data_IF_875228231438
#
_entry.id   IF_875228231438
#
_cell.length_a   1.000
_cell.length_b   1.000
_cell.length_c   1.000
_cell.angle_alpha   90.00
_cell.angle_beta   90.00
_cell.angle_gamma   90.00
#
_symmetry.space_group_name_H-M   'P 1'
#
loop_
_entity.id
_entity.type
_entity.pdbx_description
1 polymer ?
#
# COMPACT_ATOMS: atom_id res chain seq x y z
N UNK A 1 18.07 -2.02 18.50
CA UNK A 1 17.59 -3.64 17.68
C UNK A 1 16.42 -4.12 16.87
N UNK A 2 15.22 -3.51 16.92
CA UNK A 2 14.20 -3.44 16.09
C UNK A 2 14.39 -2.65 14.92
N UNK A 3 15.03 -1.15 15.03
CA UNK A 3 15.28 -0.54 13.73
C UNK A 3 16.30 -1.18 12.56
N UNK A 4 17.49 -1.97 13.14
CA UNK A 4 18.56 -2.26 12.35
C UNK A 4 17.72 -3.88 11.61
N UNK A 5 16.71 -4.38 12.14
CA UNK A 5 16.03 -5.39 10.98
C UNK A 5 14.93 -4.26 10.14
N UNK A 6 14.59 -3.68 9.58
CA UNK A 6 13.81 -2.70 9.07
C UNK A 6 14.61 -1.69 8.34
N UNK A 7 16.08 -1.70 8.39
CA UNK A 7 17.16 -1.08 7.81
C UNK A 7 16.85 -1.62 6.37
N UNK A 8 17.12 -3.10 5.58
CA UNK A 8 17.37 -3.94 4.87
C UNK A 8 16.29 -3.35 3.70
N UNK A 9 14.89 -3.39 4.23
CA UNK A 9 13.78 -3.61 3.44
C UNK A 9 13.65 -2.06 2.72
N UNK A 10 14.23 -1.17 3.47
CA UNK A 10 13.97 0.20 3.52
C UNK A 10 14.84 1.10 2.30
N UNK A 11 16.48 -0.15 2.51
CA UNK A 11 17.44 0.47 1.48
C UNK A 11 17.35 -0.05 0.65
N UNK A 12 16.37 -1.41 0.55
CA UNK A 12 16.27 -2.29 -1.02
C UNK A 12 15.52 -1.48 -2.10
N UNK A 13 14.30 -0.46 -1.09
CA UNK A 13 13.50 0.22 -1.88
C UNK A 13 14.22 1.70 -2.27
N UNK A 14 15.10 2.52 -1.66
CA UNK A 14 15.15 3.55 -2.17
C UNK A 14 16.53 2.94 -3.00
N UNK A 15 17.17 2.13 -3.48
CA UNK A 15 18.03 1.04 -3.98
C UNK A 15 17.21 0.75 -5.23
N UNK A 16 15.99 0.31 -5.47
CA UNK A 16 15.40 -0.10 -6.60
C UNK A 16 15.00 1.48 -7.19
N UNK A 17 15.05 0.86 -8.65
CA UNK A 17 14.76 1.86 -9.64
C UNK A 17 13.20 2.08 -9.68
N UNK A 18 12.55 2.79 -8.62
CA UNK A 18 11.13 3.14 -9.03
C UNK A 18 11.37 4.86 -8.55
N UNK A 19 9.77 5.14 -9.76
CA UNK A 19 9.30 7.03 -8.81
C UNK A 19 8.60 6.79 -7.69
N UNK A 20 8.86 6.15 -6.57
CA UNK A 20 8.25 6.44 -5.38
C UNK A 20 8.84 5.18 -4.71
N UNK A 21 10.17 5.48 -3.49
CA UNK A 21 10.61 4.29 -2.97
C UNK A 21 9.92 3.87 -1.53
N UNK A 22 8.90 4.52 -0.94
CA UNK A 22 7.86 4.29 -0.48
C UNK A 22 6.67 3.48 -0.86
N UNK A 23 5.99 3.72 -1.97
CA UNK A 23 5.64 3.06 -2.63
C UNK A 23 5.98 1.75 -3.02
N UNK A 24 7.43 1.36 -3.32
CA UNK A 24 7.73 0.20 -3.76
C UNK A 24 8.16 -0.66 -2.16
N UNK A 25 8.27 -0.33 -1.31
CA UNK A 25 8.50 -0.50 0.16
C UNK A 25 6.96 -0.82 0.75
N UNK A 26 5.91 -0.72 0.13
CA UNK A 26 4.09 -0.82 0.69
C UNK A 26 3.80 -1.81 -0.57
N UNK A 27 4.49 -1.82 -1.80
CA UNK A 27 4.23 -2.91 -2.59
C UNK A 27 4.98 -4.32 -2.40
N UNK A 28 6.27 -4.30 -2.02
CA UNK A 28 7.12 -5.35 -1.33
C UNK A 28 5.96 -6.32 -0.18
N UNK A 29 5.63 -5.22 0.90
CA UNK A 29 4.63 -6.36 1.90
C UNK A 29 3.37 -6.10 1.53
N UNK A 30 3.03 -5.91 0.64
CA UNK A 30 1.37 -6.26 0.05
C UNK A 30 1.76 -7.29 -0.52
N UNK A 31 2.82 -7.94 -1.48
CA UNK A 31 3.27 -9.19 -2.11
C UNK A 31 3.83 -9.92 -1.26
N UNK A 32 4.25 -9.79 -0.46
CA UNK A 32 4.35 -10.99 0.96
C UNK A 32 3.57 -10.99 1.70
N UNK A 33 2.46 -9.94 1.67
CA UNK A 33 1.64 -10.72 3.03
C UNK A 33 0.47 -11.53 2.28
N UNK A 34 -0.27 -11.31 0.54
CA UNK A 34 -0.62 -11.98 -0.37
C UNK A 34 0.41 -12.95 -0.50
N UNK A 35 1.75 -13.35 -0.86
CA UNK A 35 2.26 -14.84 -0.85
C UNK A 35 2.18 -15.26 0.30
N UNK A 36 2.18 -14.66 1.54
CA UNK A 36 2.03 -15.68 2.77
C UNK A 36 0.53 -16.12 2.74
N UNK A 37 -0.38 -15.63 2.83
CA UNK A 37 -1.66 -16.04 2.97
C UNK A 37 -2.29 -17.11 2.02
N UNK A 38 -1.32 -17.28 0.51
CA UNK A 38 -1.62 -18.86 -0.30
C UNK A 38 -0.15 -19.86 -0.47
N UNK A 39 0.63 -19.02 0.51
CA UNK A 39 1.67 -19.90 0.91
C UNK A 39 1.16 -21.32 1.49
N UNK A 40 1.97 -21.82 2.55
CA UNK A 40 1.57 -22.97 3.56
C UNK A 40 0.83 -22.36 4.91
N UNK A 41 1.11 -21.37 4.99
CA UNK A 41 0.60 -21.00 6.09
C UNK A 41 -1.39 -20.65 6.65
N UNK A 42 -1.40 -20.64 4.99
CA UNK A 42 -2.98 -21.10 5.42
C UNK A 42 -3.82 -21.72 6.40
N UNK A 43 -2.92 -22.88 6.24
CA UNK A 43 -3.24 -24.07 6.89
C UNK A 43 -3.02 -23.87 8.50
N UNK A 44 -1.86 -23.06 9.03
CA UNK A 44 -1.86 -22.90 10.55
C UNK A 44 -3.18 -22.19 10.78
N UNK A 45 -3.38 -22.62 11.98
CA UNK A 45 -4.80 -22.36 12.92
C UNK A 45 -4.70 -20.89 13.32
N UNK A 46 -3.18 -20.41 13.73
CA UNK A 46 -3.67 -18.71 13.67
C UNK A 46 -3.79 -18.10 12.71
N UNK A 47 -3.34 -18.19 11.92
CA UNK A 47 -3.50 -17.58 10.50
C UNK A 47 -4.45 -17.68 9.67
N UNK A 48 -5.34 -19.47 10.05
CA UNK A 48 -6.26 -18.81 8.99
C UNK A 48 -8.07 -18.55 10.26
N UNK A 49 -7.57 -18.31 11.55
CA UNK A 49 -8.44 -18.02 12.33
C UNK A 49 -8.34 -16.33 12.38
N UNK A 50 -7.16 -15.90 11.88
CA UNK A 50 -7.32 -14.13 11.41
C UNK A 50 -8.15 -14.14 10.25
N UNK A 51 -7.79 -15.04 8.86
CA UNK A 51 -8.08 -14.89 7.38
C UNK A 51 -9.93 -14.97 8.02
N UNK A 52 -10.48 -15.76 8.61
CA UNK A 52 -11.90 -16.24 9.02
C UNK A 52 -11.98 -15.14 9.10
N UNK A 53 -11.76 -14.48 10.81
CA UNK A 53 -12.31 -13.37 11.10
C UNK A 53 -12.02 -11.62 10.29
N UNK A 54 -11.10 -11.28 9.77
CA UNK A 54 -11.26 -10.56 8.85
C UNK A 54 -11.36 -10.30 7.55
N UNK A 55 -11.63 -11.57 6.40
CA UNK A 55 -11.80 -11.59 5.07
C UNK A 55 -10.72 -10.59 4.33
N UNK A 56 -10.93 -10.01 3.41
CA UNK A 56 -10.25 -8.93 2.53
C UNK A 56 -10.84 -7.91 1.59
N UNK A 57 -10.54 -6.99 1.16
CA UNK A 57 -11.10 -5.92 0.77
C UNK A 57 -10.98 -6.62 -0.82
N UNK A 58 -11.91 -5.74 -1.57
CA UNK A 58 -11.52 -6.33 -3.13
C UNK A 58 -10.63 -6.02 -3.60
N UNK A 59 -9.33 -5.07 -3.60
CA UNK A 59 -8.26 -4.86 -3.71
C UNK A 59 -7.61 -6.75 -3.61
N UNK A 60 -7.40 -6.88 -2.57
CA UNK A 60 -6.81 -7.87 -2.05
C UNK A 60 -7.04 -9.12 -2.11
N UNK A 61 -8.52 -9.42 -2.22
CA UNK A 61 -9.35 -11.03 -2.56
C UNK A 61 -9.02 -11.12 -4.25
N UNK A 62 -8.83 -10.23 -5.02
CA UNK A 62 -8.67 -10.22 -6.19
C UNK A 62 -6.71 -10.89 -6.18
N UNK A 63 -6.05 -10.06 -5.83
CA UNK A 63 -4.33 -10.43 -5.91
C UNK A 63 -4.35 -12.26 -5.01
N UNK A 64 -5.01 -11.91 -4.02
CA UNK A 64 -5.12 -13.50 -3.36
C UNK A 64 -5.25 -14.38 -4.20
N UNK A 65 -6.64 -14.46 -5.65
CA UNK A 65 -7.45 -14.83 -6.30
C UNK A 65 -6.33 -15.48 -7.58
N UNK A 66 -5.31 -14.71 -7.73
CA UNK A 66 -4.43 -14.81 -8.27
C UNK A 66 -3.12 -15.64 -8.19
N UNK A 67 -3.14 -16.25 -7.15
CA UNK A 67 -1.31 -17.11 -6.36
C UNK A 67 -1.65 -18.67 -6.73
N UNK A 68 -2.56 -18.87 -8.24
CA UNK A 68 -2.64 -20.02 -8.65
C UNK A 68 -2.61 -21.06 -7.51
N UNK A 69 -3.16 -20.99 -6.46
CA UNK A 69 -3.52 -22.28 -5.34
C UNK A 69 -5.14 -22.27 -4.87
N UNK A 70 -5.86 -22.71 -6.22
CA UNK A 70 -7.45 -22.84 -6.29
C UNK A 70 -7.96 -23.51 -4.75
N UNK A 71 -7.35 -24.22 -4.86
CA UNK A 71 -7.61 -25.52 -3.37
C UNK A 71 -7.87 -24.40 -2.10
N UNK A 72 -6.35 -23.86 -2.15
CA UNK A 72 -6.26 -22.78 -0.82
C UNK A 72 -7.30 -22.14 -0.46
N UNK A 73 -7.31 -21.06 -1.62
CA UNK A 73 -8.59 -20.34 -1.90
C UNK A 73 -9.57 -20.89 -1.45
N UNK A 74 -10.52 -21.88 -1.79
CA UNK A 74 -11.65 -22.83 -1.36
C UNK A 74 -11.95 -22.87 -0.23
N UNK A 75 -11.02 -23.42 0.61
CA UNK A 75 -10.78 -23.69 2.19
C UNK A 75 -10.56 -22.40 2.89
N UNK A 76 -10.03 -21.28 2.76
CA UNK A 76 -10.03 -20.18 3.36
C UNK A 76 -11.55 -19.26 3.36
N UNK A 77 -11.98 -19.24 1.90
CA UNK A 77 -13.33 -18.83 1.85
C UNK A 77 -14.42 -19.31 2.59
N UNK A 78 -14.66 -20.65 2.78
CA UNK A 78 -15.04 -21.90 3.40
C UNK A 78 -14.95 -21.73 4.91
N UNK A 79 -14.08 -21.39 5.34
CA UNK A 79 -14.13 -21.45 6.54
C UNK A 79 -13.92 -19.43 7.29
N UNK A 80 -14.05 -18.89 6.43
CA UNK A 80 -14.52 -17.62 6.48
C UNK A 80 -15.74 -17.41 6.42
N UNK A 81 -16.69 -18.20 5.25
CA UNK A 81 -18.13 -18.26 5.40
C UNK A 81 -18.94 -19.03 6.58
N UNK A 82 -18.32 -20.06 7.34
CA UNK A 82 -18.46 -20.99 8.19
C UNK A 82 -18.87 -19.87 9.91
N UNK A 83 -17.76 -18.94 9.71
CA UNK A 83 -17.63 -18.03 10.81
C UNK A 83 -18.57 -16.97 10.77
N UNK A 84 -18.62 -16.43 9.37
CA UNK A 84 -19.81 -14.88 9.24
C UNK A 84 -20.84 -15.85 8.97
N UNK A 85 -21.13 -17.25 8.69
CA UNK A 85 -22.98 -17.63 9.11
C UNK A 85 -23.11 -17.85 10.21
N UNK A 86 -22.01 -18.20 11.50
CA UNK A 86 -22.26 -18.48 12.74
C UNK A 86 -22.53 -16.87 13.52
N UNK A 87 -21.54 -16.25 13.22
CA UNK A 87 -21.65 -14.57 13.75
C UNK A 87 -22.86 -14.08 13.38
N UNK A 88 -23.51 -13.92 12.18
CA UNK A 88 -24.46 -13.35 11.72
C UNK A 88 -25.56 -14.21 12.15
N UNK A 89 -25.36 -15.81 12.21
CA UNK A 89 -27.12 -16.26 12.93
C UNK A 89 -27.05 -16.32 14.33
N UNK A 90 -26.14 -15.26 15.90
CA UNK A 90 -26.09 -14.84 16.60
C UNK A 90 -26.52 -13.60 16.95
N UNK A 91 -26.38 -12.94 15.74
CA UNK A 91 -27.05 -11.43 15.61
C UNK A 91 -27.91 -10.94 15.39
N UNK A 92 -28.60 -11.93 14.21
CA UNK A 92 -29.83 -11.82 13.37
C UNK A 92 -30.70 -11.13 13.99
N UNK A 93 -31.21 -10.12 13.79
CA UNK A 93 -32.49 -9.41 14.23
C UNK A 93 -33.92 -10.47 14.27
N UNK A 94 -34.60 -10.64 15.28
CA UNK A 94 -35.93 -11.14 15.31
C UNK A 94 -36.90 -10.76 16.09
N UNK A 95 -37.91 -10.67 15.72
CA UNK A 95 -39.10 -10.06 16.36
C UNK A 95 -40.75 -9.41 15.61
N UNK A 96 -41.27 -8.61 15.96
CA UNK A 96 -42.12 -8.30 15.41
C UNK A 96 -42.04 -7.24 14.03
N UNK A 97 -42.41 -6.39 13.21
CA UNK A 97 -42.20 -5.70 12.39
C UNK A 97 -42.05 -4.57 13.16
N UNK A 98 -42.88 -4.03 13.44
CA UNK A 98 -42.59 -2.81 14.30
C UNK A 98 -41.60 -2.63 14.97
N UNK A 99 -40.86 -3.70 16.33
CA UNK A 99 -39.56 -3.64 16.57
C UNK A 99 -38.40 -3.66 15.90
N UNK A 100 -38.41 -4.61 14.74
CA UNK A 100 -37.56 -4.77 13.86
C UNK A 100 -37.30 -3.22 13.22
N UNK A 101 -38.82 -2.66 12.89
CA UNK A 101 -38.15 -0.88 11.84
C UNK A 101 -37.59 0.23 12.61
N UNK A 102 -38.26 -0.05 14.05
CA UNK A 102 -36.76 0.15 15.20
C UNK A 102 -35.46 0.61 15.16
N UNK A 103 -35.14 -0.61 15.34
CA UNK A 103 -34.16 -1.21 15.85
C UNK A 103 -33.04 -2.09 14.55
N UNK A 104 -33.39 -2.04 13.04
CA UNK A 104 -32.26 -2.49 12.33
C UNK A 104 -31.47 -1.86 11.98
N UNK A 105 -31.54 -0.66 11.84
CA UNK A 105 -30.20 0.27 10.95
C UNK A 105 -28.76 0.23 12.26
N UNK A 106 -29.16 0.45 13.69
CA UNK A 106 -28.60 -0.22 14.49
C UNK A 106 -28.06 -1.28 14.89
N UNK A 107 -28.62 -2.49 14.62
CA UNK A 107 -28.77 -3.78 15.25
C UNK A 107 -27.01 -4.54 14.54
N UNK A 108 -27.18 -5.69 16.30
CA UNK A 108 -25.49 -6.08 16.34
C UNK A 108 -25.32 -6.57 14.96
N UNK A 109 -26.25 -7.53 14.21
CA UNK A 109 -25.42 -7.96 12.44
C UNK A 109 -25.16 -6.88 11.88
N UNK A 110 -25.94 -5.50 11.78
CA UNK A 110 -25.44 -4.62 10.83
C UNK A 110 -23.64 -4.31 10.89
N UNK A 111 -23.57 -3.57 12.28
CA UNK A 111 -22.33 -3.19 13.01
C UNK A 111 -21.13 -4.25 12.65
N UNK A 112 -22.35 -5.51 12.92
CA UNK A 112 -20.51 -6.83 12.76
C UNK A 112 -20.38 -6.43 10.60
N UNK A 113 -21.40 -6.58 10.13
CA UNK A 113 -21.00 -7.13 8.68
C UNK A 113 -20.43 -5.37 8.25
N UNK A 114 -20.44 -4.09 8.74
CA UNK A 114 -19.84 -3.04 8.34
C UNK A 114 -18.78 -3.17 8.91
N UNK A 115 -18.20 -3.46 10.18
CA UNK A 115 -16.76 -3.97 10.75
C UNK A 115 -16.41 -5.09 9.69
N UNK A 116 -17.13 -5.68 9.11
CA UNK A 116 -16.28 -6.65 8.04
C UNK A 116 -16.09 -6.48 6.81
N UNK A 117 -16.89 -5.60 6.26
CA UNK A 117 -16.34 -4.92 5.14
C UNK A 117 -15.68 -3.83 5.07
N UNK A 118 -14.82 -3.43 6.46
CA UNK A 118 -13.96 -2.29 6.46
C UNK A 118 -12.80 -3.17 6.74
N UNK A 119 -12.56 -4.13 6.82
CA UNK A 119 -11.65 -5.39 7.75
C UNK A 119 -10.91 -5.92 6.14
N UNK A 120 -9.32 -6.08 6.67
CA UNK A 120 -8.85 -6.72 5.38
C UNK A 120 -7.59 -7.48 6.15
N UNK A 121 -7.50 -9.38 6.32
CA UNK A 121 -6.42 -10.00 6.26
C UNK A 121 -5.07 -9.34 6.14
N UNK A 122 -4.89 -8.83 4.86
CA UNK A 122 -3.85 -8.63 3.78
C UNK A 122 -3.62 -7.13 4.56
N UNK A 123 -4.37 -5.89 4.56
CA UNK A 123 -4.41 -4.62 4.98
C UNK A 123 -3.45 -4.66 6.34
N UNK A 124 -4.44 -5.54 7.31
CA UNK A 124 -3.89 -5.53 8.68
C UNK A 124 -2.51 -6.17 8.60
N UNK A 125 -2.24 -6.65 8.00
CA UNK A 125 -0.67 -7.38 7.63
C UNK A 125 0.37 -6.62 7.22
N UNK A 126 -0.45 -5.77 6.22
CA UNK A 126 1.34 -4.46 5.82
C UNK A 126 1.18 -3.14 6.54
N UNK A 127 -0.33 -3.30 7.53
CA UNK A 127 -0.32 -2.12 8.43
C UNK A 127 0.70 -2.01 9.65
N UNK A 128 1.17 -3.49 10.17
CA UNK A 128 1.70 -3.94 11.07
C UNK A 128 3.42 -3.98 11.00
N UNK A 129 3.69 -3.64 9.64
CA UNK A 129 5.19 -3.53 9.66
C UNK A 129 5.03 -1.83 8.59
N UNK A 130 4.38 -1.15 7.86
CA UNK A 130 4.33 0.02 7.12
C UNK A 130 4.90 1.06 7.70
N UNK A 131 4.26 1.11 9.30
CA UNK A 131 4.40 2.44 9.95
C UNK A 131 5.89 2.41 10.62
N UNK A 132 6.46 1.36 10.88
CA UNK A 132 7.83 0.81 10.98
C UNK A 132 8.94 1.30 10.03
N UNK A 133 8.53 0.90 9.49
CA UNK A 133 9.57 1.08 7.85
C UNK A 133 9.64 2.71 7.70
N UNK A 134 8.88 3.28 7.89
CA UNK A 134 8.98 4.76 7.49
C UNK A 134 9.36 5.64 8.63
N UNK A 135 8.86 4.73 10.08
CA UNK A 135 9.88 5.37 11.06
C UNK A 135 11.16 5.03 10.89
N UNK A 136 11.95 4.29 9.97
CA UNK A 136 13.21 3.67 9.69
C UNK A 136 13.95 4.41 8.90
N UNK A 137 13.08 4.99 7.99
CA UNK A 137 13.35 6.13 6.94
C UNK A 137 13.95 7.36 8.01
N UNK A 138 13.13 7.87 9.30
CA UNK A 138 13.68 8.66 9.75
C UNK A 138 15.09 8.36 10.75
N UNK A 139 15.13 6.90 10.87
CA UNK A 139 16.20 6.65 11.26
C UNK A 139 17.69 7.09 10.62
N UNK A 140 17.56 5.88 10.16
CA UNK A 140 18.41 6.17 8.76
C UNK A 140 18.60 7.76 8.37
N UNK A 141 18.20 8.52 8.14
CA UNK A 141 18.19 9.82 7.40
C UNK A 141 19.29 10.85 8.61
N UNK A 142 18.53 10.00 9.77
CA UNK A 142 19.64 10.62 11.06
C UNK A 142 21.44 9.73 11.19
N UNK A 143 20.81 8.60 10.90
CA UNK A 143 22.73 7.89 11.31
C UNK A 143 23.37 7.41 10.41
N UNK A 144 22.73 7.50 8.76
CA UNK A 144 23.51 6.73 7.85
C UNK A 144 23.42 8.29 6.98
N UNK A 145 25.07 8.40 6.75
CA UNK A 145 25.01 9.52 5.34
C UNK A 145 24.67 9.06 3.99
N UNK A 146 25.51 7.84 3.83
CA UNK A 146 25.24 6.83 2.80
C UNK A 146 23.59 7.04 2.01
N UNK A 147 22.79 6.59 3.06
CA UNK A 147 21.98 6.69 3.39
C UNK A 147 20.54 8.32 2.41
N UNK A 148 21.31 9.06 2.99
CA UNK A 148 21.46 10.47 2.98
C UNK A 148 21.47 10.94 1.11
N UNK A 149 22.47 10.36 0.86
CA UNK A 149 22.82 9.83 -0.15
C UNK A 149 21.81 9.87 -1.25
N UNK A 150 21.60 8.28 -1.09
CA UNK A 150 20.52 7.50 -1.74
C UNK A 150 19.46 8.08 -1.93
N UNK A 151 18.56 8.94 -0.61
CA UNK A 151 17.14 9.54 -0.66
C UNK A 151 17.32 10.53 -1.24
N UNK A 152 18.25 11.30 -1.54
CA UNK A 152 18.84 12.66 -2.31
C UNK A 152 18.64 12.63 -3.81
N UNK A 153 19.26 11.16 -4.54
CA UNK A 153 19.49 10.29 -5.76
C UNK A 153 18.08 9.72 -6.25
N UNK A 154 16.97 9.62 -5.18
CA UNK A 154 15.68 8.95 -5.40
C UNK A 154 15.10 10.08 -6.87
N UNK A 155 14.01 9.32 -7.51
CA UNK A 155 13.63 10.10 -8.51
C UNK A 155 11.97 10.70 -7.36
N UNK A 156 11.84 11.13 -6.15
CA UNK A 156 10.78 11.71 -5.16
C UNK A 156 9.91 10.77 -5.34
N UNK A 157 8.70 11.35 -4.65
CA UNK A 157 7.24 10.56 -3.92
C UNK A 157 6.02 10.80 -5.28
N UNK A 158 5.20 9.88 -4.82
CA UNK A 158 3.95 10.16 -5.07
C UNK A 158 2.96 11.19 -4.05
N UNK A 159 1.82 11.76 -4.84
CA UNK A 159 0.89 12.80 -3.72
C UNK A 159 1.16 12.06 -2.29
N UNK A 160 0.08 10.82 -2.04
CA UNK A 160 0.31 10.41 -0.92
C UNK A 160 1.44 10.12 0.01
N UNK A 161 2.53 9.76 -0.38
CA UNK A 161 4.11 9.62 0.14
C UNK A 161 4.65 10.72 0.71
N UNK A 162 4.62 11.83 -0.24
CA UNK A 162 4.98 12.89 0.09
C UNK A 162 4.06 13.48 1.40
N UNK A 163 2.89 13.69 1.28
CA UNK A 163 2.01 14.30 2.46
C UNK A 163 2.43 13.48 3.83
N UNK A 164 2.42 12.01 3.78
CA UNK A 164 3.16 10.86 4.38
C UNK A 164 4.50 11.47 5.27
N UNK A 165 5.28 12.26 4.43
CA UNK A 165 6.56 11.93 4.68
C UNK A 165 6.83 13.34 5.66
N UNK A 166 6.54 14.32 5.36
CA UNK A 166 5.67 15.84 5.44
C UNK A 166 5.56 15.45 6.77
N UNK A 167 4.45 14.96 7.05
CA UNK A 167 3.33 15.32 8.19
C UNK A 167 4.49 14.35 9.47
N UNK A 168 5.30 13.23 9.28
CA UNK A 168 6.27 12.33 10.17
C UNK A 168 6.97 12.74 10.20
N UNK A 169 7.55 13.90 9.45
CA UNK A 169 8.90 14.83 9.52
C UNK A 169 8.71 15.14 10.77
N UNK A 170 7.60 16.42 11.36
CA UNK A 170 7.63 16.50 12.20
C UNK A 170 7.76 16.14 13.42
N UNK A 171 7.35 14.84 13.75
CA UNK A 171 7.70 14.03 14.82
C UNK A 171 9.13 13.32 15.20
N UNK A 172 10.12 13.70 13.84
CA UNK A 172 11.28 12.73 13.65
C UNK A 172 12.10 14.26 14.20
N UNK A 173 11.94 14.63 13.15
CA UNK A 173 13.06 15.97 13.25
C UNK A 173 13.05 17.56 13.84
N UNK A 174 13.75 18.04 13.63
CA UNK A 174 13.74 19.50 14.49
C UNK A 174 14.93 20.51 14.22
N UNK A 175 14.44 21.95 14.66
CA UNK A 175 15.68 22.98 13.67
C UNK A 175 16.21 22.51 12.37
N UNK A 176 17.04 22.64 12.15
CA UNK A 176 17.89 22.85 10.89
C UNK A 176 17.64 21.42 10.15
N UNK A 177 17.65 19.96 11.04
CA UNK A 177 17.68 19.16 10.30
C UNK A 177 16.25 18.68 9.55
N UNK A 178 14.92 19.83 10.46
CA UNK A 178 13.49 19.17 9.66
C UNK A 178 13.24 20.32 8.89
N UNK A 179 14.28 21.36 8.57
CA UNK A 179 14.32 22.66 7.48
C UNK A 179 15.15 21.81 6.36
N UNK A 180 16.14 21.74 6.41
CA UNK A 180 17.33 20.52 5.78
C UNK A 180 16.24 19.16 4.50
N UNK A 181 15.49 18.56 5.46
CA UNK A 181 14.76 17.49 5.10
C UNK A 181 13.49 17.94 4.47
N UNK A 182 12.86 18.95 4.49
CA UNK A 182 11.32 19.37 4.42
C UNK A 182 12.26 20.44 2.99
N UNK A 183 12.79 21.31 2.78
CA UNK A 183 13.46 21.65 1.84
C UNK A 183 13.57 20.84 0.74
N UNK A 184 14.79 19.75 0.82
CA UNK A 184 14.94 18.45 -0.13
C UNK A 184 13.90 17.60 -0.35
N UNK A 185 12.83 17.30 0.17
CA UNK A 185 11.41 16.36 -0.33
C UNK A 185 10.67 17.37 -1.01
N UNK A 186 10.74 18.42 -0.90
CA UNK A 186 10.10 19.54 -1.53
C UNK A 186 10.43 19.90 -3.04
N UNK A 187 11.72 19.75 -3.19
CA UNK A 187 12.42 19.97 -4.13
C UNK A 187 12.63 18.29 -5.22
N UNK A 188 12.86 17.11 -4.41
CA UNK A 188 12.57 16.20 -4.93
C UNK A 188 10.88 15.76 -5.51
N UNK A 189 10.07 16.19 -4.68
CA UNK A 189 9.24 15.97 -5.39
C UNK A 189 8.70 16.65 -6.58
N UNK A 190 8.67 18.56 -6.11
CA UNK A 190 8.60 19.03 -7.57
C UNK A 190 9.59 18.74 -9.06
N UNK A 191 10.52 18.87 -8.57
CA UNK A 191 11.53 18.17 -9.56
C UNK A 191 11.07 17.38 -10.35
N UNK A 192 10.80 16.03 -9.96
CA UNK A 192 9.99 15.09 -10.51
C UNK A 192 8.86 14.72 -11.00
N UNK A 193 8.15 15.58 -10.63
CA UNK A 193 6.73 15.42 -11.34
C UNK A 193 7.10 16.35 -12.00
N UNK A 194 7.42 17.61 -12.51
CA UNK A 194 7.80 18.38 -13.54
C UNK A 194 8.72 17.17 -14.86
N UNK A 195 9.47 16.53 -14.59
CA UNK A 195 9.94 15.18 -15.36
C UNK A 195 9.17 14.42 -16.09
N UNK A 196 8.09 13.62 -14.89
CA UNK A 196 7.10 12.99 -15.39
C UNK A 196 5.91 13.53 -16.21
N UNK A 197 5.86 14.97 -15.81
CA UNK A 197 5.14 15.66 -17.11
C UNK A 197 5.74 15.50 -18.33
N UNK A 198 7.17 16.24 -18.51
CA UNK A 198 7.38 16.60 -19.67
C UNK A 198 7.60 15.34 -20.57
N UNK A 199 8.05 14.08 -19.63
CA UNK A 199 7.22 12.69 -20.23
C UNK A 199 6.62 12.60 -20.81
N UNK A 200 5.32 12.83 -20.19
CA UNK A 200 4.14 12.90 -20.65
C UNK A 200 3.61 13.56 -21.85
N UNK A 201 4.15 14.72 -21.88
CA UNK A 201 3.86 16.01 -22.81
C UNK A 201 4.25 15.52 -24.30
N UNK A 202 5.71 14.98 -24.00
CA UNK A 202 6.54 14.08 -25.30
C UNK A 202 5.73 12.95 -25.41
N UNK A 203 5.45 11.94 -24.42
CA UNK A 203 4.34 10.97 -25.06
C UNK A 203 3.06 11.39 -25.98
N UNK A 204 2.40 12.29 -25.64
CA UNK A 204 1.14 13.26 -26.55
C UNK A 204 1.99 13.69 -27.87
N UNK A 205 2.98 13.92 -28.05
CA UNK A 205 3.74 14.63 -29.06
C UNK A 205 3.76 13.22 -29.98
N UNK A 206 4.11 12.29 -29.58
CA UNK A 206 4.88 11.26 -30.28
C UNK A 206 3.22 10.95 -31.26
N UNK A 207 2.17 10.96 -31.07
CA UNK A 207 0.70 10.92 -31.62
C UNK A 207 0.37 11.87 -32.90
N UNK A 208 1.27 12.93 -33.25
CA UNK A 208 1.13 14.18 -34.13
C UNK A 208 2.09 13.24 -34.96
N UNK A 209 1.76 13.61 -36.24
CA UNK A 209 2.47 13.32 -37.84
C UNK A 209 3.59 14.02 -37.41
N UNK A 210 3.82 15.18 -37.35
CA UNK A 210 5.20 15.89 -37.36
C UNK A 210 6.24 15.46 -36.62
N UNK A 211 5.79 14.51 -35.24
CA UNK A 211 7.07 13.81 -34.44
C UNK A 211 7.48 12.86 -34.73
N UNK A 212 6.41 12.00 -35.71
CA UNK A 212 6.50 10.47 -35.78
C UNK A 212 7.84 9.85 -35.94
N UNK A 213 8.58 10.44 -36.96
CA UNK A 213 10.15 10.08 -36.57
C UNK A 213 10.95 10.61 -35.74
N UNK A 214 10.71 11.63 -35.46
CA UNK A 214 11.58 11.61 -33.70
C UNK A 214 11.97 10.34 -32.71
N UNK A 215 12.95 10.18 -31.98
CA UNK A 215 13.05 8.86 -30.71
C UNK A 215 11.93 9.69 -29.35
N UNK A 216 11.15 8.52 -28.93
CA UNK A 216 10.65 8.59 -27.83
C UNK A 216 11.05 8.89 -26.67
N UNK A 217 12.89 8.88 -26.73
CA UNK A 217 13.69 9.22 -25.50
C UNK A 217 12.73 8.53 -24.40
N UNK A 218 12.17 9.11 -22.71
CA UNK A 218 11.90 8.52 -21.83
C UNK A 218 10.46 8.45 -21.43
N UNK A 219 10.05 8.70 -22.84
CA UNK A 219 8.13 8.78 -23.01
C UNK A 219 7.52 7.20 -23.00
N UNK A 220 8.04 6.65 -23.63
CA UNK A 220 7.24 5.24 -23.72
C UNK A 220 6.31 4.80 -22.47
N UNK A 221 7.23 4.66 -21.04
CA UNK A 221 6.34 4.58 -20.25
C UNK A 221 5.99 5.31 -19.28
N UNK A 222 5.95 7.35 -19.47
CA UNK A 222 5.94 8.04 -19.19
C UNK A 222 3.99 8.08 -18.60
N UNK A 223 3.49 7.31 -19.26
CA UNK A 223 1.85 7.50 -18.78
C UNK A 223 2.00 6.67 -17.16
N UNK A 224 2.59 4.92 -17.08
CA UNK A 224 2.64 4.57 -15.87
C UNK A 224 3.11 5.31 -14.94
N UNK A 225 4.38 5.60 -15.13
CA UNK A 225 5.53 6.58 -13.82
C UNK A 225 4.18 7.64 -14.12
N UNK A 226 3.85 8.42 -14.72
CA UNK A 226 2.80 9.01 -13.98
C UNK A 226 1.73 9.14 -13.34
N UNK A 227 0.97 7.65 -13.22
CA UNK A 227 0.00 7.07 -12.52
C UNK A 227 0.61 6.77 -11.31
N UNK A 228 1.88 6.67 -11.10
CA UNK A 228 2.62 6.35 -9.46
C UNK A 228 2.55 7.33 -9.07
N UNK A 229 2.83 8.64 -9.58
CA UNK A 229 3.04 9.82 -8.54
C UNK A 229 2.02 10.19 -8.51
N UNK A 230 0.90 10.26 -9.77
CA UNK A 230 -0.45 11.30 -8.43
C UNK A 230 -0.97 9.88 -7.98
N UNK A 231 -1.09 8.75 -8.19
CA UNK A 231 -1.89 7.85 -7.17
C UNK A 231 -1.37 6.64 -6.20
N UNK A 232 -0.08 6.51 -6.38
CA UNK A 232 1.07 6.04 -6.66
C UNK A 232 0.68 4.12 -6.43
N UNK A 233 0.08 4.11 -7.70
CA UNK A 233 -0.49 2.74 -8.26
C UNK A 233 0.56 2.15 -9.25
N UNK A 234 1.44 1.13 -8.61
CA UNK A 234 2.05 0.45 -8.90
C UNK A 234 1.57 -0.85 -10.03
N UNK A 235 1.82 -0.89 -11.14
CA UNK A 235 1.19 -1.62 -12.21
C UNK A 235 1.96 -2.72 -12.42
N UNK A 236 1.67 -3.93 -12.14
CA UNK A 236 2.83 -5.32 -12.30
C UNK A 236 2.19 -5.64 -14.19
N UNK A 237 3.55 -5.66 -14.38
CA UNK A 237 4.07 -6.01 -16.32
C UNK A 237 3.28 -6.93 -16.49
#
# INVERSE_FOLDING_TARGET
MKEKLYSIPVNDAFNSECECPICAMYKTLEDDAVDYTMGPSYMEDDTRAMTDELGFCDKHIRMVYHKDNRLGMAWVMKTHFDKTINDVRKNMPSGPAKMLKKGIENSSVIKYLDKLNNSCFVCSRINNFFDRYVDTVFFLWKSDDEFKERFKKCKGFCNEHYVLLLKKSADYLKGEALEEFVSLINELYITNLERVRDDVAWFINKFDYKYQDEPWYNAKDSVIRSMVKASGVILDE
#
